data_IF_755546390840
#
_entry.id   IF_755546390840
#
_cell.length_a   1.000
_cell.length_b   1.000
_cell.length_c   1.000
_cell.angle_alpha   90.00
_cell.angle_beta   90.00
_cell.angle_gamma   90.00
#
_symmetry.space_group_name_H-M   'P 1'
#
loop_
_entity.id
_entity.type
_entity.pdbx_description
1 polymer ?
#
# COMPACT_ATOMS: atom_id res chain seq x y z
N UNK A 1 -15.12 23.73 25.69
CA UNK A 1 -15.20 22.58 25.08
C UNK A 1 -13.84 22.38 23.95
N UNK A 2 -13.07 21.78 24.07
CA UNK A 2 -11.53 21.33 23.22
C UNK A 2 -12.76 21.20 22.07
N UNK A 3 -12.31 22.33 20.83
CA UNK A 3 -12.26 21.89 19.61
C UNK A 3 -11.57 20.78 19.01
N UNK A 4 -11.85 19.24 19.36
CA UNK A 4 -10.81 18.02 19.36
C UNK A 4 -11.00 18.48 17.75
N UNK A 5 -10.06 19.08 16.92
CA UNK A 5 -9.78 18.30 15.78
C UNK A 5 -8.68 17.34 15.48
N UNK A 6 -9.49 16.19 15.62
CA UNK A 6 -9.06 15.03 15.13
C UNK A 6 -9.30 14.93 13.83
N UNK A 7 -8.16 15.27 12.53
CA UNK A 7 -7.70 14.92 11.63
C UNK A 7 -7.96 12.84 11.45
N UNK A 8 -8.65 12.67 10.45
CA UNK A 8 -8.95 11.11 10.44
C UNK A 8 -7.08 10.60 9.40
N UNK A 9 -6.70 8.96 10.21
CA UNK A 9 -5.66 9.05 10.10
C UNK A 9 -5.48 8.72 8.76
N UNK A 10 -4.80 8.84 7.86
CA UNK A 10 -3.97 8.50 6.21
C UNK A 10 -3.76 7.38 5.97
N UNK A 11 -3.99 6.35 5.15
CA UNK A 11 -3.48 4.92 4.45
C UNK A 11 -2.82 5.17 3.24
N UNK A 12 -1.71 5.02 2.90
CA UNK A 12 -0.92 5.35 1.79
C UNK A 12 -0.94 3.14 1.28
N UNK A 13 -1.05 2.95 0.00
CA UNK A 13 -0.65 1.42 -0.05
C UNK A 13 -0.08 1.68 -1.72
N UNK A 14 1.44 1.45 -1.49
CA UNK A 14 2.30 1.80 -2.65
C UNK A 14 2.38 0.50 -3.37
N UNK A 15 2.51 -0.12 -4.62
CA UNK A 15 2.52 -1.14 -5.53
C UNK A 15 3.40 -0.83 -6.01
N UNK A 16 4.84 -1.56 -5.96
CA UNK A 16 5.92 -1.52 -6.63
C UNK A 16 6.15 -2.32 -7.64
N UNK A 17 7.35 -2.78 -8.41
CA UNK A 17 8.08 -4.12 -8.75
C UNK A 17 8.81 -4.95 -8.11
N UNK A 18 8.73 -4.56 -6.55
CA UNK A 18 9.61 -5.57 -5.80
C UNK A 18 8.50 -5.69 -4.23
N UNK A 19 8.03 -4.81 -3.78
CA UNK A 19 7.43 -4.71 -2.77
C UNK A 19 6.04 -4.18 -2.88
N UNK A 20 5.11 -4.73 -2.20
CA UNK A 20 3.45 -3.45 -2.12
C UNK A 20 3.82 -3.88 -0.06
N UNK A 21 3.83 -2.10 -0.28
CA UNK A 21 3.71 -1.40 0.87
C UNK A 21 2.10 -0.56 1.70
N UNK A 22 2.35 -1.00 2.67
CA UNK A 22 1.06 -0.05 3.79
C UNK A 22 2.14 0.95 4.41
N UNK A 23 1.74 1.94 5.08
CA UNK A 23 1.96 3.26 4.92
C UNK A 23 0.64 3.66 5.68
N UNK A 24 0.57 3.59 7.48
CA UNK A 24 -0.46 4.88 8.11
C UNK A 24 -0.06 5.98 8.78
N UNK A 25 -0.27 7.22 8.44
CA UNK A 25 -0.01 8.10 9.39
C UNK A 25 -1.02 8.78 10.23
N UNK A 26 -0.40 9.42 10.99
CA UNK A 26 -1.41 10.02 11.69
C UNK A 26 -1.72 11.55 10.58
N UNK A 27 -3.09 11.66 11.02
CA UNK A 27 -3.75 12.99 10.69
C UNK A 27 -3.15 14.73 10.72
N UNK A 28 -2.70 14.48 12.45
CA UNK A 28 -2.26 15.90 12.64
C UNK A 28 -0.89 16.45 12.44
N UNK A 29 -0.72 17.61 11.87
CA UNK A 29 0.44 18.04 11.60
C UNK A 29 1.15 17.97 10.16
N UNK A 30 1.97 18.92 10.21
CA UNK A 30 2.68 19.58 8.36
C UNK A 30 3.74 17.97 8.31
N UNK A 31 3.98 17.23 9.56
CA UNK A 31 5.12 16.39 8.70
C UNK A 31 4.50 15.04 9.65
N UNK A 32 3.38 14.41 9.70
CA UNK A 32 2.74 13.47 10.59
C UNK A 32 3.74 12.15 10.65
N UNK A 33 4.09 11.57 11.42
CA UNK A 33 4.92 10.15 11.57
C UNK A 33 4.07 9.27 10.86
N UNK A 34 4.57 8.04 10.58
CA UNK A 34 4.09 6.73 10.44
C UNK A 34 4.11 5.86 11.37
N UNK A 35 2.43 5.55 12.24
CA UNK A 35 2.30 4.43 13.10
C UNK A 35 2.63 3.41 12.68
N UNK A 36 1.96 2.74 11.23
CA UNK A 36 1.72 1.55 11.18
C UNK A 36 2.48 1.64 9.69
N UNK A 37 3.48 0.25 9.46
CA UNK A 37 4.26 0.30 8.23
C UNK A 37 4.71 -1.03 8.31
N UNK A 38 4.07 -2.24 6.81
CA UNK A 38 4.47 -3.17 6.69
C UNK A 38 4.66 -3.09 5.53
N UNK A 39 5.74 -3.78 4.83
CA UNK A 39 6.05 -4.00 3.63
C UNK A 39 6.47 -5.82 3.50
N UNK A 40 5.41 -6.18 2.08
CA UNK A 40 5.67 -7.31 1.60
C UNK A 40 6.07 -7.49 0.28
N UNK A 41 7.52 -8.23 0.12
CA UNK A 41 8.53 -8.73 -1.35
C UNK A 41 7.24 -9.52 -1.92
N UNK A 42 6.74 -9.27 -3.35
CA UNK A 42 5.94 -9.99 -4.26
C UNK A 42 6.81 -9.83 -5.32
N UNK A 43 7.39 -9.45 -5.95
CA UNK A 43 8.58 -9.41 -7.02
C UNK A 43 7.58 -9.60 -8.20
N UNK A 44 6.59 -8.38 -8.44
CA UNK A 44 5.52 -8.39 -9.30
C UNK A 44 6.11 -8.44 -10.52
N UNK A 45 7.63 -7.40 -11.21
CA UNK A 45 7.56 -7.16 -11.98
C UNK A 45 9.16 -8.01 -12.59
N UNK A 46 9.80 -9.27 -12.04
CA UNK A 46 11.09 -10.00 -11.95
C UNK A 46 10.29 -10.42 -13.03
N UNK A 47 9.33 -10.63 -14.06
CA UNK A 47 9.87 -11.65 -15.38
C UNK A 47 9.09 -10.70 -16.38
N UNK A 48 8.57 -9.19 -16.04
CA UNK A 48 8.59 -8.20 -17.08
C UNK A 48 9.29 -8.58 -18.20
N UNK A 49 10.30 -8.28 -17.70
CA UNK A 49 11.92 -7.69 -18.70
C UNK A 49 11.61 -9.26 -19.51
N UNK A 50 11.41 -10.39 -19.40
CA UNK A 50 11.09 -11.63 -20.34
C UNK A 50 10.11 -11.80 -20.60
N UNK A 51 8.91 -11.83 -20.22
CA UNK A 51 7.79 -12.29 -20.56
C UNK A 51 6.68 -11.13 -20.91
N UNK A 52 7.26 -10.01 -20.65
CA UNK A 52 6.43 -8.75 -21.11
C UNK A 52 5.00 -8.67 -19.72
N UNK A 53 4.51 -10.12 -19.08
CA UNK A 53 3.92 -9.90 -17.95
C UNK A 53 4.31 -10.13 -16.68
N UNK A 54 3.52 -9.69 -15.58
CA UNK A 54 3.48 -9.85 -14.11
C UNK A 54 3.45 -11.74 -13.83
N UNK A 55 4.38 -11.97 -13.22
CA UNK A 55 4.36 -13.49 -12.63
C UNK A 55 3.35 -13.60 -11.55
N UNK A 56 2.36 -15.16 -12.09
CA UNK A 56 1.44 -15.30 -11.83
C UNK A 56 1.39 -14.92 -9.86
N UNK A 57 1.98 -15.90 -9.39
CA UNK A 57 2.63 -16.28 -8.19
C UNK A 57 3.17 -14.86 -7.75
N UNK A 58 3.60 -14.11 -7.90
CA UNK A 58 3.79 -12.75 -7.54
C UNK A 58 2.39 -11.86 -7.22
N UNK A 59 1.91 -11.75 -7.91
CA UNK A 59 0.38 -11.39 -8.49
C UNK A 59 -0.80 -11.69 -7.36
N UNK A 60 -0.59 -13.21 -7.25
CA UNK A 60 -1.34 -13.90 -5.99
C UNK A 60 -1.04 -13.89 -4.22
N UNK A 61 0.28 -13.49 -4.64
CA UNK A 61 1.44 -12.98 -3.41
C UNK A 61 1.03 -11.04 -2.96
N UNK A 62 0.57 -10.23 -4.05
CA UNK A 62 0.32 -8.85 -4.04
C UNK A 62 -1.49 -9.06 -3.07
N UNK A 63 -2.36 -9.69 -4.00
CA UNK A 63 -3.34 -9.93 -3.27
C UNK A 63 -3.87 -10.16 -2.03
N UNK A 64 -2.95 -11.21 -2.07
CA UNK A 64 -2.74 -11.81 -0.57
C UNK A 64 -2.69 -10.89 0.90
N UNK A 65 -1.57 -9.96 0.00
CA UNK A 65 -1.24 -8.62 0.89
C UNK A 65 -2.11 -7.53 1.17
N UNK A 66 -2.76 -7.32 -0.23
CA UNK A 66 -4.06 -6.08 -0.38
C UNK A 66 -5.12 -6.33 0.33
N UNK A 67 -5.27 -7.87 0.39
CA UNK A 67 -6.66 -8.53 1.48
C UNK A 67 -6.22 -8.05 3.00
N UNK A 68 -4.84 -8.35 3.53
CA UNK A 68 -4.36 -8.48 4.30
C UNK A 68 -4.62 -6.56 4.90
N UNK A 69 -3.63 -5.80 4.08
CA UNK A 69 -3.89 -4.11 4.50
C UNK A 69 -5.18 -3.49 4.40
N UNK A 70 -5.88 -4.23 3.83
CA UNK A 70 -7.75 -3.70 3.73
C UNK A 70 -8.72 -3.97 5.23
N UNK A 71 -7.77 -4.94 5.31
CA UNK A 71 -8.42 -5.71 7.01
C UNK A 71 -7.48 -4.22 8.17
N UNK A 72 -6.51 -4.63 8.25
CA UNK A 72 -5.56 -3.76 8.86
C UNK A 72 -6.28 -2.34 8.89
N UNK A 73 -6.60 -1.70 7.64
CA UNK A 73 -7.08 -0.35 7.13
C UNK A 73 -8.42 -0.11 7.89
N UNK A 74 -9.29 -1.26 7.83
CA UNK A 74 -10.65 -1.13 8.92
C UNK A 74 -9.97 -0.89 10.09
N UNK A 75 -9.37 -2.10 10.73
CA UNK A 75 -9.07 -2.36 12.35
C UNK A 75 -8.48 -0.94 12.46
N UNK A 76 -7.55 -0.31 12.14
CA UNK A 76 -7.05 0.75 12.52
C UNK A 76 -8.05 2.36 12.45
N UNK A 77 -9.32 2.13 11.89
CA UNK A 77 -10.30 3.61 11.70
C UNK A 77 -9.87 4.43 10.26
N UNK A 78 -8.79 4.19 8.93
CA UNK A 78 -8.84 5.11 8.25
C UNK A 78 -9.43 5.16 7.36
N UNK A 79 -9.94 5.97 7.26
CA UNK A 79 -11.02 6.75 6.62
C UNK A 79 -10.54 7.39 5.00
N UNK A 80 -8.83 7.67 4.59
CA UNK A 80 -8.58 8.08 3.74
C UNK A 80 -7.35 7.28 3.43
N UNK A 81 -7.87 6.27 2.32
CA UNK A 81 -6.91 5.66 1.33
C UNK A 81 -6.17 5.96 -0.15
N UNK A 82 -5.17 6.31 0.17
CA UNK A 82 -4.51 6.67 -1.09
C UNK A 82 -3.20 5.02 -1.81
N UNK A 83 -3.97 4.80 -2.93
CA UNK A 83 -3.81 3.66 -3.79
C UNK A 83 -2.18 4.23 -5.01
N UNK A 84 -1.32 3.81 -4.98
CA UNK A 84 -0.21 3.64 -5.98
C UNK A 84 0.30 2.66 -6.56
N UNK A 85 0.48 2.68 -7.86
CA UNK A 85 0.78 1.43 -8.59
C UNK A 85 2.19 2.25 -9.62
N UNK A 86 3.51 1.65 -9.69
CA UNK A 86 4.35 2.61 -10.55
C UNK A 86 4.86 0.78 -11.80
N UNK A 87 6.07 1.55 -11.81
CA UNK A 87 6.45 0.50 -13.18
C UNK A 87 5.85 -1.03 -13.30
N UNK A 88 5.96 -1.54 -12.68
CA UNK A 88 5.36 -3.28 -13.18
C UNK A 88 3.97 -3.38 -13.45
N UNK A 89 3.23 -2.50 -12.93
CA UNK A 89 1.76 -2.70 -12.79
C UNK A 89 1.53 -2.28 -14.47
N UNK A 90 2.65 -0.83 -14.72
CA UNK A 90 2.13 0.35 -16.59
C UNK A 90 3.06 -0.87 -17.33
N UNK A 91 3.93 -1.41 -16.85
CA UNK A 91 4.75 -2.35 -18.18
C UNK A 91 4.71 -3.77 -18.61
N UNK A 92 3.65 -4.17 -18.01
CA UNK A 92 3.20 -5.33 -18.14
C UNK A 92 1.99 -5.32 -19.26
N UNK A 93 1.99 -5.71 -20.35
CA UNK A 93 1.18 -6.02 -21.41
C UNK A 93 0.21 -7.44 -21.77
#
# INVERSE_FOLDING_TARGET
>A
MALSNHQSPVAVVDIGSNSVRLIVYEAAGRAPGPFFNEKVLCGLGRSIATTGKLAADAVARALRALRRFRALIEQLGVDHVEVIATAAAREAA
#
